data_IF_149129905432
#
_entry.id   IF_149129905432
#
_cell.length_a   1.000
_cell.length_b   1.000
_cell.length_c   1.000
_cell.angle_alpha   90.00
_cell.angle_beta   90.00
_cell.angle_gamma   90.00
#
_symmetry.space_group_name_H-M   'P 1'
#
loop_
_entity.id
_entity.type
_entity.pdbx_description
1 polymer ?
#
# COMPACT_ATOMS: atom_id res chain seq x y z
N UNK A 1 -8.83 -6.13 21.57
CA UNK A 1 -7.49 -5.22 22.61
C UNK A 1 -7.79 -4.15 21.99
N UNK A 2 -7.50 -3.34 22.22
CA UNK A 2 -7.47 -1.65 22.07
C UNK A 2 -5.79 -1.54 21.29
N UNK A 3 -6.11 -0.58 20.46
CA UNK A 3 -4.45 -0.71 19.49
C UNK A 3 -3.72 0.04 20.43
N UNK A 4 -2.48 -0.67 20.46
CA UNK A 4 -1.27 0.08 21.20
C UNK A 4 -0.39 0.48 20.42
N UNK A 5 -0.73 1.67 20.44
CA UNK A 5 0.23 2.98 19.77
C UNK A 5 1.72 3.01 20.36
N UNK A 6 2.09 2.49 21.45
CA UNK A 6 3.07 2.52 21.52
C UNK A 6 4.36 1.74 20.88
N UNK A 7 3.66 0.44 20.82
CA UNK A 7 3.92 -0.62 20.06
C UNK A 7 4.47 -0.43 18.53
N UNK A 8 3.01 0.12 18.15
CA UNK A 8 3.03 0.74 16.67
C UNK A 8 4.54 1.78 16.06
N UNK A 9 4.33 2.47 16.92
CA UNK A 9 5.12 3.68 16.88
C UNK A 9 7.15 3.16 17.35
N UNK A 10 6.83 2.56 18.16
CA UNK A 10 8.10 1.72 18.08
C UNK A 10 8.43 0.60 17.21
N UNK A 11 7.66 0.00 16.34
CA UNK A 11 7.63 -0.81 15.26
C UNK A 11 8.57 -0.21 13.78
N UNK A 12 7.68 1.22 13.61
CA UNK A 12 8.04 2.06 12.92
C UNK A 12 9.17 3.27 12.82
N UNK A 13 9.57 3.00 13.92
CA UNK A 13 10.90 3.85 14.21
C UNK A 13 10.70 5.39 15.17
N UNK A 14 9.37 5.49 15.37
CA UNK A 14 9.28 6.95 15.23
C UNK A 14 9.05 7.49 16.94
N UNK A 15 9.11 8.71 17.36
CA UNK A 15 8.50 9.16 18.60
C UNK A 15 6.89 9.64 18.28
N UNK A 16 5.86 9.62 19.22
CA UNK A 16 4.85 10.73 18.99
C UNK A 16 4.69 11.51 18.45
N UNK A 17 4.01 11.80 17.87
CA UNK A 17 3.49 12.76 16.12
C UNK A 17 2.14 13.56 16.92
N UNK A 18 2.38 15.31 16.47
CA UNK A 18 1.10 16.73 16.87
C UNK A 18 0.26 15.80 15.52
N UNK A 19 -1.10 16.01 15.90
CA UNK A 19 -1.74 15.70 14.85
C UNK A 19 -1.93 17.11 14.10
N UNK A 20 -0.88 16.49 12.72
CA UNK A 20 -0.25 18.09 11.86
C UNK A 20 -0.18 16.97 10.53
N UNK A 21 -0.36 17.69 9.24
CA UNK A 21 0.06 17.57 8.03
C UNK A 21 1.69 17.00 7.88
N UNK A 22 2.29 17.57 8.85
CA UNK A 22 3.88 16.77 8.63
C UNK A 22 3.47 15.93 9.85
N UNK A 23 3.07 15.50 10.82
CA UNK A 23 2.65 14.45 11.17
C UNK A 23 2.02 13.06 10.72
N UNK A 24 1.12 13.63 10.00
CA UNK A 24 0.50 12.48 8.49
C UNK A 24 1.49 12.13 7.79
N UNK A 25 2.21 13.34 7.34
CA UNK A 25 3.46 12.83 5.85
C UNK A 25 4.54 11.87 7.11
N UNK A 26 5.09 12.46 8.24
CA UNK A 26 6.16 11.98 9.09
C UNK A 26 5.75 9.63 9.14
N UNK A 27 4.73 9.94 9.73
CA UNK A 27 3.74 8.59 9.94
C UNK A 27 3.88 7.91 8.65
N UNK A 28 3.59 8.30 6.90
CA UNK A 28 2.96 7.50 6.23
C UNK A 28 4.67 7.27 5.62
N UNK A 29 5.43 8.21 5.85
CA UNK A 29 7.23 7.91 5.24
C UNK A 29 7.75 7.19 6.02
N UNK A 30 7.60 6.60 7.66
CA UNK A 30 7.96 6.31 8.57
C UNK A 30 7.86 4.36 8.41
N UNK A 31 6.33 4.50 8.41
CA UNK A 31 5.66 2.88 7.99
C UNK A 31 6.11 2.92 6.91
N UNK A 32 6.17 3.16 5.80
CA UNK A 32 6.96 2.56 4.21
C UNK A 32 8.28 2.07 4.26
N UNK A 33 8.73 2.71 5.40
CA UNK A 33 10.37 2.72 5.97
C UNK A 33 11.05 1.74 6.46
N UNK A 34 9.92 0.97 7.45
CA UNK A 34 10.18 0.22 7.98
C UNK A 34 8.94 -1.18 8.07
N UNK A 35 7.81 -1.72 6.99
CA UNK A 35 6.82 -2.14 7.21
C UNK A 35 6.92 -2.72 5.57
N UNK A 36 7.71 -3.26 5.07
CA UNK A 36 7.89 -3.61 3.77
C UNK A 36 5.94 -4.21 3.21
N UNK A 37 6.15 -3.89 1.94
CA UNK A 37 4.84 -4.32 0.97
C UNK A 37 5.57 -5.93 0.30
N UNK A 38 4.26 -6.93 0.93
CA UNK A 38 4.81 -7.89 0.46
C UNK A 38 3.52 -8.54 -0.26
N UNK A 39 3.89 -9.65 -0.59
CA UNK A 39 2.52 -11.03 -0.96
C UNK A 39 2.89 -11.92 -0.78
N UNK A 40 3.69 -12.22 0.49
CA UNK A 40 4.04 -13.80 0.51
C UNK A 40 2.84 -14.89 0.51
N UNK A 41 1.89 -14.10 1.74
CA UNK A 41 0.60 -15.39 1.64
C UNK A 41 -0.16 -15.65 0.47
N UNK A 42 -0.79 -14.73 -0.43
CA UNK A 42 -0.94 -14.92 -1.76
C UNK A 42 -0.24 -15.63 -2.48
N UNK A 43 0.65 -15.62 -2.25
CA UNK A 43 1.61 -15.99 -3.64
C UNK A 43 1.69 -17.54 -3.02
N UNK A 44 1.43 -18.00 -2.32
CA UNK A 44 1.20 -19.51 -1.11
C UNK A 44 -0.02 -19.72 -1.34
N UNK A 45 -1.23 -19.19 -1.78
CA UNK A 45 -2.44 -19.57 -1.87
C UNK A 45 -3.21 -19.18 -0.92
N UNK A 46 -2.35 -18.84 0.12
CA UNK A 46 -3.48 -17.98 1.16
C UNK A 46 -4.20 -17.26 1.77
N UNK A 47 -5.29 -16.87 2.16
CA UNK A 47 -5.86 -15.51 2.27
C UNK A 47 -5.33 -14.76 3.30
N UNK A 48 -4.84 -13.97 3.52
CA UNK A 48 -4.64 -13.00 4.88
C UNK A 48 -5.64 -13.17 5.80
N UNK A 49 -4.81 -13.33 7.14
CA UNK A 49 -6.12 -12.97 8.32
C UNK A 49 -6.07 -11.60 8.46
N UNK A 50 -7.57 -10.75 8.44
CA UNK A 50 -7.38 -9.44 8.27
C UNK A 50 -7.74 -8.83 9.72
N UNK A 51 -8.26 -10.29 11.07
CA UNK A 51 -8.46 -9.77 12.13
C UNK A 51 -7.13 -8.73 12.60
N UNK A 52 -8.16 -7.64 13.03
CA UNK A 52 -6.82 -6.95 13.84
C UNK A 52 -5.50 -7.30 14.94
N UNK A 53 -5.71 -8.48 15.19
CA UNK A 53 -4.74 -8.90 16.43
C UNK A 53 -3.73 -10.17 15.44
N UNK A 54 -4.38 -10.49 14.28
CA UNK A 54 -3.43 -11.15 13.43
C UNK A 54 -2.69 -10.35 12.43
N UNK A 55 -3.12 -8.76 11.99
CA UNK A 55 -2.51 -7.58 11.53
C UNK A 55 -1.32 -7.75 12.25
N UNK A 56 -1.55 -7.10 13.72
CA UNK A 56 -0.85 -6.83 14.80
C UNK A 56 0.51 -7.91 15.03
N UNK A 57 0.15 -9.38 15.26
CA UNK A 57 1.13 -10.25 15.41
C UNK A 57 1.78 -10.37 14.04
N UNK A 58 1.74 -10.05 12.90
CA UNK A 58 2.29 -10.31 11.75
C UNK A 58 3.50 -9.08 11.56
N UNK A 59 2.64 -7.73 11.26
CA UNK A 59 3.01 -6.49 11.26
C UNK A 59 4.08 -6.24 12.21
N UNK A 60 3.64 -6.56 13.33
CA UNK A 60 4.18 -5.56 14.64
C UNK A 60 5.42 -6.64 15.22
N UNK A 61 5.00 -7.93 15.77
CA UNK A 61 5.46 -8.90 16.64
C UNK A 61 6.20 -9.66 15.79
N UNK A 62 5.81 -10.67 14.87
CA UNK A 62 6.49 -11.00 14.05
C UNK A 62 7.60 -9.98 12.72
N UNK A 63 7.34 -8.86 12.70
CA UNK A 63 8.12 -8.13 12.12
C UNK A 63 8.31 -7.89 10.35
N UNK A 64 7.13 -8.87 10.11
CA UNK A 64 6.78 -9.54 8.74
C UNK A 64 6.39 -7.86 7.75
N UNK A 65 6.18 -7.94 6.92
CA UNK A 65 5.62 -6.89 5.87
C UNK A 65 3.92 -7.56 5.52
N UNK A 66 3.24 -6.63 4.72
CA UNK A 66 1.84 -7.33 4.18
C UNK A 66 1.60 -6.79 2.95
N UNK A 67 0.30 -7.17 2.39
CA UNK A 67 -0.16 -6.21 1.03
C UNK A 67 -1.41 -4.82 1.75
N UNK A 68 -1.77 -4.64 0.79
CA UNK A 68 -2.23 -2.92 1.58
C UNK A 68 -3.90 -3.03 2.21
N UNK A 69 -4.23 -4.38 1.78
CA UNK A 69 -5.33 -4.51 3.10
C UNK A 69 -4.97 -4.40 4.62
N UNK A 70 -3.46 -5.16 5.08
CA UNK A 70 -2.83 -5.43 5.91
C UNK A 70 -2.64 -4.12 6.44
N UNK A 71 -1.65 -3.28 5.82
CA UNK A 71 -0.69 -2.52 6.18
C UNK A 71 -1.47 -0.96 6.13
N UNK A 72 -2.56 -0.64 5.23
CA UNK A 72 -3.43 -0.15 5.40
C UNK A 72 -4.64 0.03 6.23
N UNK A 73 -4.87 -0.80 7.07
CA UNK A 73 -5.59 -1.34 8.07
C UNK A 73 -4.99 -0.88 9.39
N UNK A 74 -3.76 -1.21 9.60
CA UNK A 74 -2.08 -0.80 10.80
C UNK A 74 -2.21 0.49 10.58
N UNK A 75 -1.91 0.98 9.42
CA UNK A 75 -2.12 2.67 9.39
C UNK A 75 -3.36 3.34 9.90
N UNK A 76 -4.16 3.01 9.25
CA UNK A 76 -5.97 3.55 9.74
C UNK A 76 -5.94 3.34 11.35
N UNK A 77 -5.78 2.16 11.98
CA UNK A 77 -5.95 2.04 13.37
C UNK A 77 -4.96 3.26 13.72
N UNK A 78 -3.69 3.39 13.44
CA UNK A 78 -2.59 4.38 14.25
C UNK A 78 -3.26 5.68 13.84
N UNK A 79 -3.40 6.49 12.85
CA UNK A 79 -4.28 7.61 12.45
C UNK A 79 -5.96 7.88 13.63
N UNK A 80 -6.79 6.86 13.58
CA UNK A 80 -7.56 7.14 14.92
C UNK A 80 -6.94 7.14 15.56
N UNK A 81 -6.55 5.94 16.34
CA UNK A 81 -5.95 6.80 17.67
C UNK A 81 -5.27 7.71 18.06
N UNK A 82 -4.18 8.44 17.20
CA UNK A 82 -3.91 9.34 17.38
C UNK A 82 -4.91 10.72 16.64
N UNK A 83 -6.06 10.28 16.50
CA UNK A 83 -7.49 11.26 17.08
C UNK A 83 -6.90 12.30 14.97
N UNK A 84 -6.73 11.33 13.82
CA UNK A 84 -7.12 12.18 12.87
C UNK A 84 -8.39 11.13 12.43
N UNK A 85 -8.82 12.47 11.71
CA UNK A 85 -10.27 12.06 11.24
C UNK A 85 -9.92 11.10 9.57
N UNK A 86 -9.82 9.93 9.67
CA UNK A 86 -9.14 8.64 8.26
C UNK A 86 -10.56 8.14 8.18
N UNK A 87 -10.80 8.54 6.77
CA UNK A 87 -12.05 7.48 6.54
C UNK A 87 -11.59 6.53 5.33
N UNK A 88 -11.93 5.48 5.50
CA UNK A 88 -11.18 4.17 4.37
C UNK A 88 -12.07 4.56 3.37
N UNK A 89 -11.32 4.47 2.23
CA UNK A 89 -11.54 3.84 0.61
C UNK A 89 -11.20 3.17 0.12
N UNK A 90 -11.70 2.29 -1.30
CA UNK A 90 -11.49 1.36 -1.94
C UNK A 90 -11.02 2.12 -3.43
N UNK A 91 -10.19 1.68 -3.39
CA UNK A 91 -9.66 1.88 -5.84
C UNK A 91 -9.67 0.70 -5.94
N UNK A 92 -9.82 0.74 -7.32
CA UNK A 92 -9.51 -0.03 -8.47
C UNK A 92 -8.08 -0.10 -8.93
N UNK A 93 -7.42 -0.92 -8.53
CA UNK A 93 -6.03 -1.22 -8.93
C UNK A 93 -5.90 -0.66 -10.92
N UNK A 94 -5.53 0.03 -11.77
CA UNK A 94 -5.49 0.29 -12.94
C UNK A 94 -4.05 -0.42 -13.65
N UNK A 95 -2.67 0.12 -13.13
CA UNK A 95 -1.43 0.17 -13.26
C UNK A 95 -1.20 -0.12 -15.07
N UNK A 96 -1.65 1.44 -15.51
CA UNK A 96 -1.54 1.96 -16.70
C UNK A 96 -2.86 1.56 -17.74
N UNK A 97 -4.02 0.98 -17.17
CA UNK A 97 -5.14 0.99 -17.45
C UNK A 97 -5.96 1.58 -17.56
N UNK A 98 -6.64 2.18 -18.48
CA UNK A 98 -7.99 3.40 -19.19
C UNK A 98 -8.87 3.23 -17.54
N UNK A 99 -9.30 1.86 -17.07
CA UNK A 99 -10.30 1.53 -15.88
C UNK A 99 -9.76 0.38 -14.92
N UNK A 100 -10.05 0.41 -14.20
CA UNK A 100 -9.42 -0.78 -13.08
C UNK A 100 -10.19 -1.94 -12.79
N UNK A 101 -9.86 -2.82 -12.34
CA UNK A 101 -10.85 -4.00 -12.04
C UNK A 101 -11.43 -3.59 -10.63
N UNK A 102 -12.05 -5.19 -9.94
CA UNK A 102 -12.64 -4.65 -8.97
C UNK A 102 -11.80 -3.93 -7.68
N UNK A 103 -13.22 -2.79 -6.41
CA UNK A 103 -12.53 -2.21 -5.48
C UNK A 103 -11.64 -3.15 -4.59
N UNK A 104 -10.18 -3.27 -4.82
CA UNK A 104 -9.06 -4.53 -3.82
C UNK A 104 -8.04 -3.71 -3.22
N UNK A 105 -8.19 -1.99 -3.48
CA UNK A 105 -7.31 -1.49 -3.20
C UNK A 105 -7.65 -0.33 -1.77
N UNK A 106 -6.89 -0.84 -0.44
CA UNK A 106 -7.60 -0.12 0.69
C UNK A 106 -6.41 1.53 0.92
N UNK A 107 -6.85 2.37 0.79
CA UNK A 107 -6.05 3.60 1.32
C UNK A 107 -7.66 4.69 2.32
N UNK A 108 -6.48 5.55 2.61
CA UNK A 108 -7.04 6.65 3.67
C UNK A 108 -7.76 7.94 3.23
N UNK A 109 -8.51 8.18 3.21
CA UNK A 109 -8.81 10.03 3.22
C UNK A 109 -8.97 10.32 4.43
N UNK A 110 -7.40 11.33 4.81
CA UNK A 110 -7.77 12.23 6.68
C UNK A 110 -7.92 13.45 5.87
N UNK A 111 -9.00 14.13 6.74
CA UNK A 111 -9.33 15.09 6.89
C UNK A 111 -8.92 16.00 8.02
N UNK A 112 -7.86 17.37 7.79
CA UNK A 112 -7.50 18.25 8.60
C UNK A 112 -8.10 19.77 8.26
N UNK A 113 -8.37 20.27 9.51
CA UNK A 113 -8.73 22.12 9.15
C UNK A 113 -9.29 22.03 7.98
N UNK A 114 -10.43 20.63 7.50
CA UNK A 114 -10.98 20.96 5.92
C UNK A 114 -10.34 21.17 4.99
N UNK A 115 -8.79 20.58 4.70
CA UNK A 115 -8.00 19.88 3.91
C UNK A 115 -7.45 18.54 4.01
N UNK A 116 -8.32 17.95 3.01
CA UNK A 116 -8.41 16.16 2.43
C UNK A 116 -6.77 15.97 2.17
N UNK A 117 -6.20 14.68 2.88
CA UNK A 117 -5.18 14.62 2.15
C UNK A 117 -5.59 12.46 1.50
N UNK A 118 -5.24 12.24 0.66
CA UNK A 118 -4.97 10.93 -0.05
C UNK A 118 -3.65 10.05 0.92
N UNK A 119 -3.86 9.37 1.81
CA UNK A 119 -2.85 8.46 3.11
C UNK A 119 -2.87 7.03 2.85
N UNK A 120 -1.82 6.54 2.04
CA UNK A 120 -1.53 4.83 1.93
C UNK A 120 -0.39 5.07 2.04
N UNK A 121 0.12 3.86 2.40
CA UNK A 121 1.39 3.12 2.65
C UNK A 121 1.42 2.01 2.44
N UNK A 122 0.37 1.29 1.60
CA UNK A 122 0.06 0.05 1.13
C UNK A 122 -0.11 -0.34 -0.34
N UNK A 123 -0.07 0.47 -0.95
CA UNK A 123 0.37 0.48 -2.90
C UNK A 123 1.45 -0.23 -3.30
N UNK A 124 2.47 0.14 -2.55
CA UNK A 124 3.99 -0.44 -2.92
C UNK A 124 4.56 0.29 -4.13
N UNK A 125 5.63 -0.50 -4.48
CA UNK A 125 6.83 0.04 -4.98
C UNK A 125 6.55 1.52 -6.09
N UNK A 126 5.37 1.45 -6.85
CA UNK A 126 4.89 2.97 -7.07
C UNK A 126 4.41 3.64 -6.91
N UNK A 127 3.86 3.59 -5.71
CA UNK A 127 3.27 4.49 -5.15
C UNK A 127 4.02 5.42 -3.74
N UNK A 128 3.24 7.01 -4.16
CA UNK A 128 3.96 7.98 -3.24
C UNK A 128 4.17 7.46 -1.53
N UNK A 129 5.32 8.45 -1.69
CA UNK A 129 6.22 8.21 -0.47
C UNK A 129 5.15 9.00 0.92
N UNK A 130 4.60 10.20 0.81
CA UNK A 130 3.68 10.94 1.49
C UNK A 130 2.44 11.40 1.02
N UNK A 131 1.66 12.15 1.81
CA UNK A 131 0.50 12.37 1.54
C UNK A 131 0.48 12.80 0.31
N UNK A 132 -0.86 13.13 -0.21
CA UNK A 132 -1.42 13.62 -1.45
C UNK A 132 -2.39 14.38 -1.40
N UNK A 133 -2.15 15.80 -0.99
CA UNK A 133 -3.66 16.80 -0.99
C UNK A 133 -4.67 16.77 -2.08
N UNK A 134 -5.86 16.46 -1.73
CA UNK A 134 -7.10 16.09 -2.31
C UNK A 134 -7.21 17.67 -3.13
N UNK A 135 -8.01 18.14 -4.27
CA UNK A 135 -8.17 18.99 -4.80
C UNK A 135 -7.04 19.50 -5.50
N UNK A 136 -5.89 19.41 -5.04
CA UNK A 136 -4.62 20.03 -5.57
C UNK A 136 -4.52 19.48 -7.18
N UNK A 137 -4.49 20.05 -8.38
CA UNK A 137 -4.30 19.11 -9.47
C UNK A 137 -2.95 19.33 -10.19
N UNK A 138 -1.97 20.24 -9.15
CA UNK A 138 -0.79 20.34 -9.94
C UNK A 138 0.09 18.70 -9.73
N UNK A 139 0.86 18.68 -10.05
CA UNK A 139 2.00 17.38 -10.15
C UNK A 139 2.47 17.92 -8.40
N UNK A 140 3.07 16.69 -7.80
CA UNK A 140 3.71 16.83 -6.69
C UNK A 140 4.61 15.82 -6.30
N UNK A 141 5.83 16.74 -6.28
CA UNK A 141 7.35 15.94 -6.41
C UNK A 141 7.42 15.71 -4.77
N UNK A 142 7.65 13.43 -4.86
CA UNK A 142 7.87 13.05 -3.85
C UNK A 142 8.90 12.04 -3.65
N UNK A 143 9.62 12.50 -3.18
CA UNK A 143 11.03 10.91 -2.90
C UNK A 143 11.49 10.78 -4.20
N UNK A 144 11.48 9.88 -5.14
CA UNK A 144 11.84 8.97 -7.01
C UNK A 144 10.67 9.36 -7.40
N UNK A 145 9.50 10.50 -7.36
CA UNK A 145 8.29 10.38 -8.47
C UNK A 145 7.87 11.72 -8.45
N UNK A 146 6.87 11.74 -8.85
CA UNK A 146 6.35 13.31 -9.46
C UNK A 146 4.67 12.32 -9.38
N UNK A 147 3.39 12.84 -8.57
CA UNK A 147 2.62 12.19 -8.43
C UNK A 147 0.91 13.53 -8.85
N UNK A 148 0.30 13.23 -9.35
CA UNK A 148 -1.29 14.00 -9.80
C UNK A 148 -2.74 13.13 -9.29
N UNK A 149 -3.26 14.38 -8.97
CA UNK A 149 -4.56 13.11 -9.10
C UNK A 149 -5.67 13.99 -10.21
N UNK A 150 -5.79 12.98 -10.91
CA UNK A 150 -6.73 13.31 -12.07
C UNK A 150 -8.30 13.06 -11.89
N UNK A 151 -9.35 13.55 -12.05
CA UNK A 151 -10.84 13.72 -12.30
C UNK A 151 -10.97 12.76 -13.64
N UNK A 152 -11.67 11.15 -13.39
CA UNK A 152 -12.32 10.69 -14.51
C UNK A 152 -13.17 10.96 -14.48
N UNK A 153 -13.79 11.34 -15.72
CA UNK A 153 -15.37 11.79 -15.83
C UNK A 153 -16.19 10.82 -16.39
N UNK A 154 -15.48 9.63 -17.17
CA UNK A 154 -16.10 8.36 -17.58
C UNK A 154 -16.29 7.10 -16.32
N UNK A 155 -15.45 7.37 -15.15
CA UNK A 155 -15.64 6.46 -14.04
C UNK A 155 -16.47 7.35 -12.92
N UNK A 156 -16.45 8.30 -12.65
CA UNK A 156 -16.47 9.03 -11.95
C UNK A 156 -15.50 9.36 -10.18
N UNK A 157 -14.31 8.60 -10.79
CA UNK A 157 -13.23 8.09 -9.83
C UNK A 157 -12.11 9.46 -9.79
N UNK A 158 -11.21 9.75 -8.89
CA UNK A 158 -10.16 10.50 -8.73
C UNK A 158 -9.28 9.30 -8.70
N UNK A 159 -8.09 9.41 -9.63
CA UNK A 159 -7.21 8.34 -10.53
C UNK A 159 -6.00 9.51 -10.17
N UNK A 160 -4.77 8.43 -9.03
CA UNK A 160 -3.65 8.43 -9.11
C UNK A 160 -2.94 8.07 -9.86
N UNK A 161 -1.84 8.83 -10.55
CA UNK A 161 -1.14 8.83 -11.31
C UNK A 161 0.44 9.10 -11.46
N UNK A 162 1.23 8.54 -11.65
CA UNK A 162 2.69 8.47 -11.60
C UNK A 162 3.40 9.46 -12.67
N UNK A 163 4.46 10.24 -12.53
CA UNK A 163 4.78 10.70 -13.99
C UNK A 163 5.98 9.61 -14.39
N UNK A 164 6.61 9.31 -15.77
CA UNK A 164 7.46 8.22 -16.18
C UNK A 164 7.58 8.71 -17.57
N UNK A 165 8.69 8.32 -18.35
CA UNK A 165 8.98 8.58 -19.47
C UNK A 165 8.03 8.73 -20.65
N UNK A 166 7.23 7.84 -20.03
CA UNK A 166 6.47 7.57 -21.62
C UNK A 166 5.00 8.44 -21.10
N UNK A 167 4.95 9.31 -20.24
CA UNK A 167 3.63 10.31 -19.84
C UNK A 167 3.29 9.58 -18.57
N UNK A 168 2.14 9.86 -18.35
CA UNK A 168 0.87 9.78 -17.12
C UNK A 168 1.20 8.36 -16.82
N UNK A 169 1.40 7.27 -15.90
CA UNK A 169 0.98 6.64 -15.00
C UNK A 169 -0.33 5.92 -14.58
N UNK A 170 -1.43 5.86 -15.06
CA UNK A 170 -2.09 5.45 -13.55
C UNK A 170 -1.98 4.44 -13.07
N UNK A 171 -1.95 4.60 -11.61
CA UNK A 171 -1.64 3.42 -10.52
C UNK A 171 -2.93 3.07 -9.82
N UNK A 172 -4.10 3.70 -9.52
CA UNK A 172 -5.27 3.59 -9.29
C UNK A 172 -6.74 4.76 -9.10
N UNK A 173 -7.39 4.24 -9.20
CA UNK A 173 -8.88 5.19 -9.22
C UNK A 173 -9.62 4.64 -7.86
N UNK A 174 -10.03 5.69 -7.59
CA UNK A 174 -11.23 5.79 -6.15
C UNK A 174 -11.80 6.15 -6.05
N UNK A 175 -12.91 5.98 -5.45
CA UNK A 175 -14.23 7.10 -5.28
C UNK A 175 -14.71 6.91 -3.53
N UNK A 176 -15.76 8.01 -3.33
CA UNK A 176 -16.27 8.23 -2.03
C UNK A 176 -17.23 7.15 -1.66
N UNK A 177 -17.45 5.97 -2.32
CA UNK A 177 -18.40 5.29 -2.14
C UNK A 177 -18.06 4.54 -0.27
N UNK A 178 -18.93 4.61 0.85
CA UNK A 178 -18.30 4.17 1.71
C UNK A 178 -18.11 2.90 2.28
N UNK A 179 -17.13 2.48 2.81
CA UNK A 179 -16.21 1.47 2.99
C UNK A 179 -16.80 0.66 4.16
N UNK A 180 -18.16 -0.25 3.96
CA UNK A 180 -18.57 -1.14 5.40
C UNK A 180 -17.79 -2.37 6.11
N UNK A 181 -17.59 -2.58 7.24
CA UNK A 181 -17.16 -4.02 7.17
C UNK A 181 -17.73 -4.87 6.95
N UNK A 182 -17.82 -6.32 6.57
CA UNK A 182 -18.60 -7.22 6.06
C UNK A 182 -19.85 -7.42 7.32
N UNK A 183 -20.81 -7.48 6.85
CA UNK A 183 -22.00 -7.59 7.70
C UNK A 183 -21.74 -9.43 7.86
N UNK A 184 -21.46 -9.37 9.57
CA UNK A 184 -21.80 -10.61 10.17
C UNK A 184 -23.43 -11.60 9.52
N UNK A 185 -23.64 -12.37 8.86
CA UNK A 185 -24.77 -12.53 8.60
C UNK A 185 -24.96 -13.46 10.02
N UNK A 186 -26.23 -13.35 11.05
CA UNK A 186 -26.42 -13.44 11.87
C UNK A 186 -27.80 -14.58 11.82
N UNK A 187 -27.14 -15.83 11.82
CA UNK A 187 -28.00 -16.51 11.84
C UNK A 187 -27.26 -18.37 11.73
N UNK A 188 -26.33 -18.71 12.52
CA UNK A 188 -25.54 -19.63 12.24
C UNK A 188 -24.30 -20.29 13.31
N UNK A 189 -24.98 -20.74 14.38
CA UNK A 189 -24.51 -21.35 15.50
C UNK A 189 -24.27 -22.50 15.06
N UNK A 190 -22.52 -22.67 15.66
CA UNK A 190 -21.85 -24.28 15.09
C UNK A 190 -21.29 -24.11 13.77
N UNK A 191 -20.48 -23.51 13.00
CA UNK A 191 -18.97 -24.16 12.47
C UNK A 191 -18.27 -22.64 12.61
N UNK A 192 -16.79 -23.07 12.69
CA UNK A 192 -15.44 -22.67 12.70
C UNK A 192 -15.38 -22.69 10.89
N UNK A 193 -16.22 -21.90 10.11
CA UNK A 193 -15.39 -21.22 8.81
C UNK A 193 -15.55 -20.14 8.17
N UNK A 194 -15.02 -19.06 8.29
CA UNK A 194 -15.17 -17.66 8.18
C UNK A 194 -15.70 -17.45 6.79
N UNK A 195 -16.35 -16.64 7.04
CA UNK A 195 -17.12 -16.29 5.12
C UNK A 195 -16.49 -16.07 4.44
N UNK A 196 -16.09 -16.67 3.34
CA UNK A 196 -14.97 -15.73 2.51
C UNK A 196 -15.84 -14.82 1.44
N UNK A 197 -14.78 -14.03 1.69
CA UNK A 197 -14.97 -12.66 0.86
C UNK A 197 -14.44 -13.20 -0.72
N UNK A 198 -14.87 -14.03 -1.06
CA UNK A 198 -14.25 -14.36 -2.71
C UNK A 198 -13.60 -13.19 -3.41
N UNK A 199 -12.29 -13.67 -3.47
CA UNK A 199 -11.65 -12.89 -3.53
C UNK A 199 -11.15 -13.20 -5.38
N UNK A 200 -10.65 -12.33 -6.16
CA UNK A 200 -10.90 -12.63 -7.75
C UNK A 200 -9.78 -13.54 -7.58
N UNK A 201 -9.36 -14.28 -7.95
CA UNK A 201 -7.57 -15.25 -8.13
C UNK A 201 -6.70 -14.63 -8.36
N UNK A 202 -5.35 -14.09 -7.67
CA UNK A 202 -4.41 -13.75 -8.03
C UNK A 202 -4.37 -13.62 -9.48
N UNK A 203 -4.08 -12.26 -10.04
CA UNK A 203 -3.65 -12.79 -11.44
C UNK A 203 -2.40 -13.94 -11.65
N UNK A 204 -2.48 -14.66 -12.91
CA UNK A 204 -1.18 -15.05 -13.32
C UNK A 204 -0.19 -15.12 -13.20
N UNK A 205 0.49 -13.93 -12.67
CA UNK A 205 1.51 -13.39 -12.73
C UNK A 205 2.40 -13.04 -11.58
N UNK A 206 1.89 -13.37 -10.15
CA UNK A 206 1.88 -12.95 -8.96
C UNK A 206 3.11 -13.27 -8.49
N UNK A 207 4.43 -12.03 -8.79
CA UNK A 207 5.59 -11.87 -8.66
C UNK A 207 5.94 -11.92 -7.15
N UNK A 208 6.50 -11.84 -6.36
CA UNK A 208 7.33 -11.91 -5.07
C UNK A 208 7.81 -10.29 -5.30
N UNK A 209 7.20 -9.11 -4.59
CA UNK A 209 7.23 -7.71 -4.05
C UNK A 209 7.89 -7.59 -2.91
N UNK A 210 9.11 -7.34 -2.90
CA UNK A 210 9.45 -6.72 -1.91
C UNK A 210 9.98 -5.23 -1.70
N UNK A 211 9.59 -4.38 -0.74
CA UNK A 211 10.14 -3.48 -0.81
C UNK A 211 10.33 -2.41 0.40
N UNK A 212 11.62 -1.43 0.73
CA UNK A 212 11.90 -0.78 1.63
C UNK A 212 12.26 0.36 1.19
N UNK A 213 11.09 1.97 1.63
CA UNK A 213 11.98 2.98 1.13
C UNK A 213 13.10 3.68 1.86
N UNK A 214 13.97 4.15 1.06
CA UNK A 214 14.59 4.72 1.91
C UNK A 214 16.73 4.57 1.97
N UNK A 215 16.68 3.08 1.19
CA UNK A 215 18.17 2.94 0.52
C UNK A 215 18.61 3.77 -0.77
N UNK A 216 19.83 4.29 -0.70
CA UNK A 216 20.46 4.65 -2.10
C UNK A 216 20.64 3.12 -2.57
N UNK A 217 19.71 3.12 -4.05
CA UNK A 217 19.55 1.59 -5.60
C UNK A 217 20.98 1.13 -5.54
N UNK A 218 21.29 0.19 -4.72
CA UNK A 218 22.17 -0.96 -5.03
C UNK A 218 20.97 -1.64 -5.00
N UNK A 219 20.89 -2.08 -5.93
CA UNK A 219 20.19 -3.50 -6.53
C UNK A 219 18.60 -3.24 -6.57
N UNK A 220 17.62 -3.66 -7.46
CA UNK A 220 16.64 -3.98 -7.61
C UNK A 220 16.19 -5.66 -7.31
N UNK A 221 15.92 -6.76 -6.88
CA UNK A 221 15.78 -7.89 -7.02
C UNK A 221 14.23 -8.26 -7.48
N UNK A 222 14.29 -8.39 -8.53
CA UNK A 222 13.18 -9.23 -9.44
C UNK A 222 13.16 -10.47 -9.09
N UNK A 223 11.81 -11.21 -8.59
CA UNK A 223 11.95 -12.75 -8.73
C UNK A 223 10.50 -13.08 -9.48
N UNK A 224 10.77 -13.54 -10.50
CA UNK A 224 10.29 -13.99 -11.44
C UNK A 224 10.91 -15.63 -12.11
N UNK A 225 9.81 -16.97 -11.51
CA UNK A 225 9.69 -17.72 -11.87
C UNK A 225 11.44 -18.69 -11.10
N UNK A 226 11.67 -18.85 -10.13
CA UNK A 226 12.25 -19.87 -9.17
C UNK A 226 13.91 -18.74 -9.90
N UNK A 227 14.01 -17.72 -10.61
CA UNK A 227 15.15 -16.95 -11.20
C UNK A 227 15.19 -15.37 -10.16
N UNK A 228 15.82 -15.53 -8.86
CA UNK A 228 16.32 -13.97 -8.70
C UNK A 228 17.45 -13.81 -9.62
N UNK A 229 17.40 -12.42 -10.00
CA UNK A 229 18.04 -11.57 -11.34
C UNK A 229 18.19 -10.12 -10.53
N UNK A 230 19.82 -9.77 -10.41
CA UNK A 230 20.20 -8.20 -10.21
C UNK A 230 20.45 -7.50 -11.10
N UNK A 231 19.49 -6.62 -11.76
CA UNK A 231 20.00 -5.69 -12.64
C UNK A 231 20.45 -4.48 -11.78
N UNK A 232 21.81 -4.29 -12.42
CA UNK A 232 22.97 -3.10 -12.05
C UNK A 232 22.41 -2.38 -13.47
N UNK A 233 22.76 -0.92 -12.67
CA UNK A 233 22.64 0.36 -13.63
C UNK A 233 23.87 0.42 -13.77
N UNK A 234 24.32 0.06 -15.62
CA UNK A 234 25.59 0.41 -15.96
C UNK A 234 25.20 1.72 -16.53
N UNK A 235 25.99 2.41 -16.82
CA UNK A 235 26.41 3.98 -17.37
C UNK A 235 25.58 3.85 -19.34
N UNK A 236 25.99 5.02 -19.54
CA UNK A 236 25.07 5.36 -21.07
C UNK A 236 25.11 3.93 -21.68
N UNK A 237 25.36 3.05 -22.17
CA UNK A 237 25.90 2.16 -22.86
C UNK A 237 25.43 0.50 -22.89
N UNK A 238 23.99 0.32 -22.18
CA UNK A 238 23.57 -1.34 -21.75
C UNK A 238 23.02 -1.38 -20.58
N UNK A 239 21.93 -2.09 -20.21
CA UNK A 239 21.71 -3.40 -18.88
C UNK A 239 22.76 -4.81 -18.86
N UNK A 240 23.33 -5.01 -17.88
CA UNK A 240 24.20 -6.02 -18.23
C UNK A 240 23.33 -6.75 -16.58
N UNK A 241 23.29 -7.77 -17.04
CA UNK A 241 22.49 -8.95 -15.63
C UNK A 241 23.49 -10.09 -15.06
N UNK A 242 23.67 -10.21 -13.93
CA UNK A 242 24.23 -10.68 -13.40
C UNK A 242 23.92 -12.13 -12.80
N UNK A 243 24.11 -13.21 -12.89
CA UNK A 243 23.56 -14.49 -12.22
C UNK A 243 24.03 -14.49 -10.79
N UNK A 244 22.78 -14.77 -9.81
CA UNK A 244 23.24 -14.97 -8.45
C UNK A 244 24.04 -16.46 -8.05
N UNK A 245 23.82 -18.07 -8.77
CA UNK A 245 24.35 -18.96 -8.53
C UNK A 245 25.46 -19.32 -9.36
N UNK A 246 26.32 -20.02 -9.01
CA UNK A 246 27.35 -21.08 -9.35
C UNK A 246 26.83 -21.58 -10.78
N UNK A 247 27.57 -21.93 -12.04
CA UNK A 247 26.52 -22.69 -12.80
C UNK A 247 27.42 -23.97 -12.41
N UNK A 248 26.17 -24.96 -12.61
CA UNK A 248 26.67 -26.63 -11.78
C UNK A 248 26.74 -26.83 -13.64
#
# INVERSE_FOLDING_TARGET
MPFDLTGYLARIDHDPLPVSPEGLTALQIAQLRVIPFENSEPLLGRVPDLAPSAIWRKLVVEKRGGYCLELNTLLGQALEVLGYQATPILGRVRMGAASGGPRAHLAHIVTLDGTEWLVDAGFGGPGPEAPLMLGWEAPAEQGCGTYRLRPDAATGEQVLERQTPDGWFALYGFDRVPVTAPRRRSGQRGLRHMGQVAFPEPPHDASLAFRRTGEPLRSRAEAAGGHARVAEQGGPLGRSYRSLWPAG
#
